data_IF_655948486385
#
_entry.id   IF_655948486385
#
_cell.length_a   1.000
_cell.length_b   1.000
_cell.length_c   1.000
_cell.angle_alpha   90.00
_cell.angle_beta   90.00
_cell.angle_gamma   90.00
#
_symmetry.space_group_name_H-M   'P 1'
#
loop_
_entity.id
_entity.type
_entity.pdbx_description
1 polymer ?
#
# COMPACT_ATOMS: atom_id res chain seq x y z
N UNK A 1 7.29 10.35 17.64
CA UNK A 1 6.54 11.16 16.37
C UNK A 1 6.45 9.55 15.55
N UNK A 2 5.29 8.83 15.30
CA UNK A 2 4.84 8.12 14.51
C UNK A 2 5.38 8.64 13.25
N UNK A 3 5.92 8.29 12.25
CA UNK A 3 6.54 8.70 10.79
C UNK A 3 5.40 8.00 9.79
N UNK A 4 4.53 9.42 9.93
CA UNK A 4 3.28 8.62 8.51
C UNK A 4 3.97 8.77 7.33
N UNK A 5 3.88 7.71 6.55
CA UNK A 5 4.65 7.77 4.98
C UNK A 5 3.29 8.03 4.12
N UNK A 6 3.74 9.01 3.38
CA UNK A 6 2.48 9.30 1.90
C UNK A 6 1.37 9.40 2.77
N UNK A 7 1.06 9.92 4.08
CA UNK A 7 -0.32 9.94 5.01
C UNK A 7 -0.79 8.64 5.29
N UNK A 8 0.09 7.71 5.41
CA UNK A 8 0.09 6.18 6.21
C UNK A 8 0.34 6.16 7.13
N UNK A 9 -0.54 5.92 8.23
CA UNK A 9 0.53 5.32 9.77
C UNK A 9 1.10 4.09 9.10
N UNK A 10 2.09 4.00 10.51
CA UNK A 10 2.66 2.56 10.95
C UNK A 10 1.72 1.07 10.81
N UNK A 11 0.81 1.64 11.84
CA UNK A 11 -0.79 0.67 11.37
C UNK A 11 -0.99 0.51 10.51
N UNK A 12 -1.22 1.36 9.67
CA UNK A 12 -1.97 1.70 8.22
C UNK A 12 -1.11 0.38 7.12
N UNK A 13 -0.18 0.90 7.31
CA UNK A 13 1.38 0.04 6.40
C UNK A 13 1.45 -1.60 7.15
N UNK A 14 1.34 -2.18 7.91
CA UNK A 14 1.11 -2.91 8.51
C UNK A 14 -0.16 -3.50 8.06
N UNK A 15 -1.08 -3.19 8.79
CA UNK A 15 -2.73 -3.54 8.41
C UNK A 15 -2.58 -4.09 6.73
N UNK A 16 -2.03 -2.88 5.77
CA UNK A 16 -2.17 -3.86 4.12
C UNK A 16 -1.00 -4.34 4.19
N UNK A 17 0.26 -5.09 4.74
CA UNK A 17 1.12 -5.41 4.04
C UNK A 17 0.81 -7.12 3.68
N UNK A 18 -0.08 -7.53 4.37
CA UNK A 18 -0.13 -9.19 3.98
C UNK A 18 -1.04 -9.36 2.77
N UNK A 19 -1.29 -7.93 2.23
CA UNK A 19 -2.20 -7.80 0.65
C UNK A 19 -1.10 -7.98 -0.14
N UNK A 20 -0.22 -7.00 -0.08
CA UNK A 20 0.74 -6.59 -0.84
C UNK A 20 1.92 -7.48 -0.73
N UNK A 21 1.91 -8.67 -0.54
CA UNK A 21 3.11 -9.76 -0.43
C UNK A 21 2.99 -10.93 -1.00
N UNK A 22 4.03 -11.45 -1.53
CA UNK A 22 4.04 -13.16 -2.26
C UNK A 22 4.57 -13.79 -1.25
N UNK A 23 4.32 -15.40 -1.63
CA UNK A 23 3.56 -15.16 -2.23
C UNK A 23 1.93 -15.55 -2.69
N UNK A 24 1.26 -15.79 -1.31
CA UNK A 24 0.22 -15.64 -0.63
C UNK A 24 -0.84 -14.23 -0.53
N UNK A 25 -0.77 -13.25 -0.89
CA UNK A 25 -1.61 -12.28 -0.66
C UNK A 25 -3.13 -12.77 -0.04
N UNK A 26 -3.18 -12.37 0.91
CA UNK A 26 -4.46 -12.00 1.49
C UNK A 26 -5.44 -10.94 0.91
N UNK A 27 -7.15 -10.92 0.97
CA UNK A 27 -7.59 -9.98 0.77
C UNK A 27 -7.35 -8.60 1.79
N UNK A 28 -7.50 -7.41 1.39
CA UNK A 28 -7.37 -6.89 2.41
C UNK A 28 -8.04 -6.32 2.86
N UNK A 29 -8.21 -5.92 4.47
CA UNK A 29 -8.81 -5.57 5.72
C UNK A 29 -9.38 -4.44 5.40
N UNK A 30 -10.59 -4.13 6.68
CA UNK A 30 -11.24 -2.91 6.59
C UNK A 30 -10.39 -2.05 7.04
N UNK A 31 -9.43 -2.09 8.00
CA UNK A 31 -8.10 -1.24 8.53
C UNK A 31 -7.21 -0.71 7.42
N UNK A 32 -7.00 -1.92 6.54
CA UNK A 32 -5.81 -1.55 5.16
C UNK A 32 -6.29 -0.37 4.61
N UNK A 33 -7.96 -0.79 4.06
CA UNK A 33 -8.80 -0.11 2.93
C UNK A 33 -8.90 1.59 3.35
N UNK A 34 -8.82 1.60 4.68
CA UNK A 34 -9.51 3.18 5.86
C UNK A 34 -8.06 3.84 5.42
N UNK A 35 -6.67 2.98 5.80
CA UNK A 35 -5.64 3.42 5.03
C UNK A 35 -4.97 3.84 4.00
N UNK A 36 -5.25 2.99 3.29
CA UNK A 36 -5.62 3.06 1.70
C UNK A 36 -5.96 4.39 1.41
N UNK A 37 -7.17 4.93 1.85
CA UNK A 37 -8.18 5.76 1.59
C UNK A 37 -7.69 7.51 1.95
N UNK A 38 -6.96 7.39 3.13
CA UNK A 38 -6.45 8.37 3.37
C UNK A 38 -5.16 8.39 2.57
N UNK A 39 -4.76 7.84 2.21
CA UNK A 39 -3.10 7.72 1.40
C UNK A 39 -2.90 8.72 0.47
N UNK A 40 -1.90 9.58 0.30
CA UNK A 40 -1.42 10.08 -0.88
C UNK A 40 -0.70 8.97 -1.69
N UNK A 41 -1.81 8.40 -2.40
CA UNK A 41 -1.17 7.42 -3.67
C UNK A 41 -0.08 8.02 -4.72
N UNK A 42 0.02 9.17 -4.96
CA UNK A 42 0.97 9.45 -6.18
C UNK A 42 2.33 9.62 -5.02
N UNK A 43 2.43 9.65 -3.19
CA UNK A 43 3.34 10.01 -2.74
C UNK A 43 4.24 8.04 -3.13
N UNK A 44 3.11 7.20 -2.46
CA UNK A 44 3.29 6.23 -2.33
C UNK A 44 3.87 5.10 -3.81
N UNK A 45 3.27 6.15 -5.21
CA UNK A 45 3.82 5.50 -6.48
C UNK A 45 5.33 5.75 -6.70
N UNK A 46 5.51 7.12 -6.25
CA UNK A 46 7.16 7.21 -6.13
C UNK A 46 8.35 5.98 -5.53
N UNK A 47 7.64 5.11 -4.30
CA UNK A 47 8.25 4.20 -3.89
C UNK A 47 8.34 2.85 -4.98
N UNK A 48 7.25 3.24 -6.20
CA UNK A 48 7.23 1.92 -6.74
C UNK A 48 8.60 1.04 -7.37
N UNK A 49 9.59 1.87 -7.55
CA UNK A 49 11.03 1.47 -8.20
C UNK A 49 11.95 1.55 -7.00
N UNK A 50 11.70 1.65 -5.66
CA UNK A 50 12.24 1.49 -5.00
C UNK A 50 12.80 0.54 -4.14
N UNK A 51 14.20 0.32 -4.16
CA UNK A 51 14.80 -0.50 -3.52
C UNK A 51 14.39 -1.23 -2.04
N UNK A 52 13.73 -0.45 -1.33
CA UNK A 52 13.09 -0.74 -0.15
C UNK A 52 12.21 -1.58 0.06
N UNK A 53 11.01 -1.67 -1.00
CA UNK A 53 10.30 -2.73 -1.60
C UNK A 53 10.22 -3.47 -1.09
N UNK A 54 11.85 -4.92 -1.84
CA UNK A 54 11.80 -6.16 -2.25
C UNK A 54 12.52 -6.65 -0.73
N UNK A 55 13.30 -5.67 0.08
CA UNK A 55 13.45 -5.74 1.59
C UNK A 55 12.47 -5.91 2.63
N UNK A 56 11.27 -5.12 2.57
CA UNK A 56 9.75 -5.45 3.23
C UNK A 56 9.24 -6.39 2.71
N UNK A 57 9.38 -7.25 1.69
CA UNK A 57 8.43 -8.19 0.94
C UNK A 57 7.21 -7.41 0.10
N UNK A 58 6.96 -6.46 0.21
CA UNK A 58 6.35 -6.11 -0.69
C UNK A 58 6.83 -6.37 -2.48
N UNK A 59 5.19 -6.82 -2.63
CA UNK A 59 5.28 -6.87 -4.17
C UNK A 59 4.57 -5.41 -4.72
N UNK A 60 5.46 -4.71 -6.03
CA UNK A 60 4.67 -3.89 -6.34
C UNK A 60 3.12 -3.38 -7.02
N UNK A 61 3.60 -5.10 -7.73
CA UNK A 61 1.88 -5.00 -8.91
C UNK A 61 0.68 -5.12 -8.03
N UNK A 62 1.11 -6.05 -6.78
CA UNK A 62 0.21 -6.54 -5.58
C UNK A 62 0.13 -4.73 -4.84
N UNK A 63 1.11 -3.80 -4.51
CA UNK A 63 0.69 -2.98 -4.18
C UNK A 63 -0.09 -1.16 -5.04
N UNK A 64 0.21 -1.29 -6.01
CA UNK A 64 -0.58 -0.99 -7.62
C UNK A 64 -2.22 -1.85 -7.21
N UNK A 65 -2.18 -2.86 -7.34
CA UNK A 65 -3.69 -3.31 -7.18
C UNK A 65 -5.13 -3.18 -6.14
N UNK A 66 -3.96 -2.64 -4.83
CA UNK A 66 -4.49 -2.39 -3.72
C UNK A 66 -5.62 -1.51 -3.63
N UNK A 67 -5.30 -0.48 -3.98
CA UNK A 67 -6.66 0.48 -4.27
C UNK A 67 -7.85 -0.08 -4.98
N UNK A 68 -7.45 -0.81 -5.89
CA UNK A 68 -8.67 -1.44 -6.63
C UNK A 68 -9.60 -2.27 -5.78
N UNK A 69 -8.64 -3.23 -5.53
CA UNK A 69 -9.45 -4.11 -4.50
C UNK A 69 -10.09 -3.48 -2.89
N UNK A 70 -9.49 -1.99 -3.08
CA UNK A 70 -10.48 -1.25 -1.91
C UNK A 70 -11.54 -0.71 -2.13
N UNK A 71 -11.94 -0.91 -3.37
CA UNK A 71 -12.74 0.44 -4.48
C UNK A 71 -12.59 1.54 -4.53
N UNK A 72 -10.76 2.45 -4.22
CA UNK A 72 -10.43 3.31 -4.44
C UNK A 72 -9.65 3.91 -5.30
N UNK A 73 -10.16 4.62 -6.30
CA UNK A 73 -9.70 5.53 -7.61
C UNK A 73 -8.33 5.62 -7.68
N UNK A 74 -7.78 4.71 -8.72
CA UNK A 74 -6.04 4.46 -8.44
C UNK A 74 -5.38 6.14 -9.32
N UNK A 75 -4.63 6.53 -8.86
CA UNK A 75 -4.73 7.64 -9.67
C UNK A 75 -4.26 7.39 -11.03
N UNK A 76 -3.82 7.78 -12.26
CA UNK A 76 -4.53 7.34 -13.60
C UNK A 76 -2.54 7.27 -14.42
N UNK A 77 -1.53 7.74 -13.25
CA UNK A 77 -0.12 7.73 -13.76
C UNK A 77 0.66 6.80 -12.55
N UNK A 78 0.26 6.04 -12.44
CA UNK A 78 1.51 5.02 -11.57
C UNK A 78 0.87 3.73 -12.43
#
# INVERSE_FOLDING_TARGET
KAMDLCNVTEDGLTACKPSVVQPNPVEPSPECCDAVSGADLKCLCSYKNSFMLPSLGIDPDLALALPAKCNIPNPTEC
#
